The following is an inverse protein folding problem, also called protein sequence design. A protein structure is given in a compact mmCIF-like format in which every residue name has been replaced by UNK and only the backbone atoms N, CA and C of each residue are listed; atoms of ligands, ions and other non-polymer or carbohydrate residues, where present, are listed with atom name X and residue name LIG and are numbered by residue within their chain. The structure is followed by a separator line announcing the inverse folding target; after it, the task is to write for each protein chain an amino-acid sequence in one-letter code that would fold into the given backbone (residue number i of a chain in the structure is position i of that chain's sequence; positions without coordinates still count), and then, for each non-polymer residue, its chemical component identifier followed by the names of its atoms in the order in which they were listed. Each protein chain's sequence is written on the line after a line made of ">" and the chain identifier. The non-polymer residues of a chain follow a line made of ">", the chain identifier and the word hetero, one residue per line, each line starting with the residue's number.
data_IF_721841614394
#
_entry.id   IF_721841614394
#
_cell.length_a   1.000
_cell.length_b   1.000
_cell.length_c   1.000
_cell.angle_alpha   90.00
_cell.angle_beta   90.00
_cell.angle_gamma   90.00
#
_symmetry.space_group_name_H-M   'P 1'
#
loop_
_entity.id
_entity.type
_entity.pdbx_description
1 polymer ?
#
# COMPACT_ATOMS: atom_id res chain seq x y z
N UNK A 1 -6.13 6.72 -0.58
CA UNK A 1 -7.10 6.70 -1.06
C UNK A 1 -7.92 5.28 -2.23
N UNK A 2 -7.27 5.10 -2.95
CA UNK A 2 -6.95 3.82 -4.23
C UNK A 2 -7.27 2.67 -3.21
N UNK A 3 -6.55 2.31 -2.27
CA UNK A 3 -6.34 1.00 -1.58
C UNK A 3 -7.38 0.47 -0.92
N UNK A 4 -8.35 1.84 -0.11
CA UNK A 4 -9.32 1.32 0.80
C UNK A 4 -10.78 1.27 -0.03
N UNK A 5 -10.45 2.26 -1.00
CA UNK A 5 -11.72 2.22 -1.95
C UNK A 5 -12.64 0.83 -2.11
N UNK A 6 -14.04 0.77 -2.25
CA UNK A 6 -14.19 -0.71 -2.81
C UNK A 6 -14.31 -0.73 -4.67
N UNK A 7 -14.20 -2.23 -4.87
CA UNK A 7 -14.37 -2.37 -6.34
C UNK A 7 -14.99 -1.18 -7.25
N UNK A 8 -16.47 -0.67 -6.93
CA UNK A 8 -17.27 -0.25 -7.36
C UNK A 8 -17.25 1.12 -7.58
N UNK A 9 -15.97 1.67 -7.36
CA UNK A 9 -15.27 3.03 -6.94
C UNK A 9 -13.83 2.96 -7.92
N UNK A 10 -13.64 1.76 -8.73
CA UNK A 10 -12.19 1.78 -8.86
C UNK A 10 -11.48 1.17 -8.05
N UNK A 11 -11.01 1.46 -6.50
CA UNK A 11 -10.71 1.01 -5.44
C UNK A 11 -10.24 -0.50 -5.66
N UNK A 12 -9.31 -0.85 -4.73
CA UNK A 12 -8.69 -2.28 -4.17
C UNK A 12 -9.28 -3.15 -3.24
N UNK A 13 -10.20 -2.33 -2.41
CA UNK A 13 -10.70 -2.97 -1.03
C UNK A 13 -9.82 -3.81 0.09
N UNK A 14 -8.60 -3.23 0.25
CA UNK A 14 -7.44 -3.84 0.97
C UNK A 14 -7.92 -3.68 2.51
N UNK A 15 -8.87 -3.84 3.27
CA UNK A 15 -9.46 -3.74 4.23
C UNK A 15 -9.55 -2.23 4.90
N UNK A 16 -9.20 -2.23 6.22
CA UNK A 16 -9.35 -0.79 6.91
C UNK A 16 -8.14 0.00 6.54
N UNK A 17 -8.52 1.43 6.02
CA UNK A 17 -7.50 2.38 5.61
C UNK A 17 -7.36 3.29 6.99
N UNK A 18 -6.19 3.67 7.78
CA UNK A 18 -5.43 4.40 8.54
C UNK A 18 -4.85 5.72 7.85
N UNK A 19 -4.82 7.01 8.18
CA UNK A 19 -3.88 7.59 7.36
C UNK A 19 -3.04 8.03 8.52
N UNK A 20 -1.65 8.29 8.57
CA UNK A 20 -0.45 9.07 9.66
C UNK A 20 -1.34 8.00 10.91
N UNK A 21 -1.50 6.60 11.18
CA UNK A 21 -1.57 6.35 12.76
C UNK A 21 0.08 6.33 13.50
N UNK A 22 -0.27 6.82 14.27
CA UNK A 22 0.88 6.09 15.48
C UNK A 22 0.82 4.64 15.33
N UNK A 23 1.96 3.96 15.30
CA UNK A 23 2.47 2.22 15.58
C UNK A 23 3.04 2.03 16.20
N UNK A 24 3.72 1.36 17.33
CA UNK A 24 4.51 0.61 18.26
C UNK A 24 5.10 -0.57 17.61
N UNK A 25 6.30 -0.56 17.18
CA UNK A 25 7.15 -1.72 16.43
C UNK A 25 8.56 -2.43 16.97
N UNK A 26 7.92 -3.24 17.61
CA UNK A 26 9.21 -4.43 18.14
C UNK A 26 10.67 -3.94 17.60
N UNK A 27 11.38 -3.56 18.09
CA UNK A 27 12.79 -3.25 17.85
C UNK A 27 13.85 -4.03 18.52
N UNK A 28 13.43 -5.19 18.86
CA UNK A 28 14.41 -6.13 20.33
C UNK A 28 14.26 -6.13 21.85
N UNK A 29 15.54 -6.51 22.21
CA UNK A 29 15.33 -6.80 23.86
C UNK A 29 16.56 -5.57 23.96
N UNK A 30 16.62 -5.19 24.84
CA UNK A 30 17.77 -4.51 25.92
C UNK A 30 18.70 -4.82 26.21
N UNK A 31 19.75 -4.53 26.43
CA UNK A 31 20.43 -5.15 27.75
C UNK A 31 20.13 -6.14 28.53
N UNK A 32 19.19 -5.82 29.22
CA UNK A 32 18.90 -7.01 30.37
C UNK A 32 17.18 -7.92 29.75
N UNK A 33 17.57 -8.07 28.34
CA UNK A 33 16.45 -8.34 27.62
C UNK A 33 14.84 -8.24 27.63
N UNK A 34 15.03 -6.73 28.49
CA UNK A 34 13.19 -5.85 28.10
C UNK A 34 13.36 -5.94 26.91
N UNK A 35 11.94 -6.16 26.25
CA UNK A 35 11.14 -5.77 24.67
C UNK A 35 11.53 -4.04 24.92
N UNK A 36 11.83 -3.79 24.04
CA UNK A 36 11.80 -2.38 23.04
C UNK A 36 11.00 -1.82 22.44
N UNK A 37 10.59 -0.91 22.04
CA UNK A 37 9.90 -0.71 20.82
C UNK A 37 10.08 0.77 20.67
N UNK A 38 9.74 1.21 19.22
CA UNK A 38 10.44 2.40 18.77
C UNK A 38 8.68 2.93 18.24
N UNK A 39 7.87 4.14 18.29
CA UNK A 39 6.86 4.65 17.72
C UNK A 39 7.07 5.04 16.22
N UNK A 40 6.75 4.40 15.63
CA UNK A 40 6.70 5.28 14.11
C UNK A 40 5.12 5.62 13.40
N UNK A 41 5.19 6.57 12.51
CA UNK A 41 4.11 7.23 11.82
C UNK A 41 3.98 6.55 10.47
N UNK A 42 3.54 5.40 9.92
CA UNK A 42 3.39 5.33 8.25
C UNK A 42 2.52 6.87 7.76
N UNK A 43 2.33 6.78 6.55
CA UNK A 43 1.09 7.50 5.82
C UNK A 43 -0.23 6.91 5.38
N UNK A 44 0.52 5.56 5.21
CA UNK A 44 -0.92 4.88 4.99
C UNK A 44 -0.83 3.34 5.77
N UNK A 45 -1.73 3.20 6.81
CA UNK A 45 -1.25 2.09 7.58
C UNK A 45 -3.04 0.86 6.78
N UNK A 46 -2.81 -0.17 6.54
CA UNK A 46 -3.79 -1.28 5.76
C UNK A 46 -3.93 -2.12 6.55
N UNK A 47 -5.08 -2.76 6.91
CA UNK A 47 -5.21 -3.79 7.85
C UNK A 47 -6.21 -4.26 7.68
N UNK A 48 -6.27 -5.60 7.93
CA UNK A 48 -6.93 -7.11 7.64
C UNK A 48 -6.86 -7.99 8.61
N UNK A 49 -8.34 -8.40 9.43
CA UNK A 49 -9.00 -9.18 10.33
C UNK A 49 -9.57 -10.27 9.55
N UNK A 50 -9.17 -11.47 9.98
CA UNK A 50 -9.45 -12.68 9.83
C UNK A 50 -10.40 -12.68 10.81
N UNK A 51 -11.52 -13.94 10.21
CA UNK A 51 -12.43 -13.95 10.95
C UNK A 51 -11.96 -14.88 12.60
N UNK A 52 -11.27 -15.94 12.43
CA UNK A 52 -10.47 -16.11 13.58
C UNK A 52 -9.36 -14.76 14.13
N UNK A 53 -10.38 -13.64 14.14
CA UNK A 53 -8.95 -12.47 14.80
C UNK A 53 -7.61 -12.00 14.17
N UNK A 54 -7.45 -12.96 13.50
CA UNK A 54 -5.68 -12.50 13.15
C UNK A 54 -5.77 -11.34 12.48
N UNK A 55 -4.81 -10.46 12.92
CA UNK A 55 -4.44 -9.21 12.25
C UNK A 55 -3.14 -9.39 11.42
N UNK A 56 -3.21 -8.58 10.31
CA UNK A 56 -2.34 -8.70 9.42
C UNK A 56 -2.29 -7.00 8.80
N UNK A 57 -0.87 -6.20 9.39
CA UNK A 57 -0.79 -4.72 8.66
C UNK A 57 0.35 -4.55 7.71
N UNK A 58 -0.18 -4.11 6.61
CA UNK A 58 0.91 -3.14 5.75
C UNK A 58 0.72 -1.90 5.62
N UNK A 59 2.22 -1.49 5.93
CA UNK A 59 2.32 0.11 6.00
C UNK A 59 3.04 0.49 4.32
N UNK A 60 2.28 1.51 3.84
CA UNK A 60 2.59 2.64 2.60
C UNK A 60 3.32 3.84 2.94
N UNK A 61 4.79 4.34 2.91
CA UNK A 61 4.96 5.47 2.97
C UNK A 61 5.00 6.40 1.55
N UNK A 62 5.03 7.54 1.43
CA UNK A 62 5.69 8.44 0.49
C UNK A 62 6.08 9.46 0.52
N UNK A 63 7.57 9.10 -0.65
CA UNK A 63 8.41 9.76 -0.37
C UNK A 63 8.76 10.32 -1.72
N UNK A 64 7.67 12.22 -1.10
CA UNK A 64 8.25 13.01 -2.49
C UNK A 64 9.42 13.61 -2.57
N UNK A 65 9.82 12.95 -4.04
CA UNK A 65 11.42 13.10 -4.74
C UNK A 65 11.21 14.90 -4.93
N UNK A 66 11.46 15.69 -3.94
CA UNK A 66 11.94 16.90 -4.22
C UNK A 66 13.40 16.88 -4.97
N UNK A 67 12.83 17.57 -6.52
CA UNK A 67 13.82 17.38 -7.35
C UNK A 67 15.33 18.61 -6.84
N UNK A 68 15.16 19.45 -6.38
CA UNK A 68 15.95 20.38 -5.61
C UNK A 68 16.89 20.05 -3.86
N UNK A 69 16.44 19.14 -3.08
CA UNK A 69 17.22 18.98 -1.86
C UNK A 69 18.43 17.72 -1.91
N UNK A 70 19.09 18.05 -1.51
CA UNK A 70 20.79 17.34 -2.05
C UNK A 70 20.61 16.46 -0.78
N UNK A 71 21.92 15.59 -0.37
CA UNK A 71 22.54 14.50 0.63
C UNK A 71 21.55 14.24 1.93
N UNK A 72 20.73 15.58 2.64
CA UNK A 72 20.32 15.55 3.67
C UNK A 72 18.85 14.55 3.35
N UNK A 73 18.21 15.08 2.39
CA UNK A 73 16.80 14.09 1.81
C UNK A 73 16.69 13.19 2.19
N UNK A 74 18.03 12.45 1.03
CA UNK A 74 18.69 11.03 0.86
C UNK A 74 18.90 10.15 1.96
N UNK A 75 19.47 11.09 2.73
CA UNK A 75 19.71 9.97 4.50
C UNK A 75 18.43 10.13 4.80
N UNK A 76 17.71 11.08 5.32
CA UNK A 76 16.40 11.07 5.71
C UNK A 76 15.54 10.03 5.16
N UNK A 77 15.56 9.91 3.87
CA UNK A 77 14.52 8.50 3.17
C UNK A 77 15.55 7.32 3.02
N UNK A 78 16.85 7.17 3.32
CA UNK A 78 17.71 6.19 3.62
C UNK A 78 17.52 5.80 5.08
N UNK A 79 16.85 6.78 5.99
CA UNK A 79 16.69 6.38 7.49
C UNK A 79 14.98 6.15 7.85
N UNK A 80 14.23 6.39 7.23
CA UNK A 80 12.94 5.84 6.68
C UNK A 80 12.46 4.23 6.31
N UNK A 81 13.97 4.48 5.39
CA UNK A 81 13.45 2.94 4.87
C UNK A 81 14.00 1.93 5.89
N UNK A 82 15.23 2.16 6.50
CA UNK A 82 16.17 1.63 7.29
C UNK A 82 15.09 1.72 8.58
N UNK A 83 14.47 2.57 9.06
CA UNK A 83 13.43 2.69 10.43
C UNK A 83 13.02 1.62 10.20
N UNK A 84 11.93 1.48 9.36
CA UNK A 84 10.71 0.20 9.21
C UNK A 84 11.38 -1.05 7.96
N UNK A 85 12.49 -1.30 7.61
CA UNK A 85 13.17 -2.76 7.37
C UNK A 85 13.25 -3.64 8.71
N UNK A 86 13.29 -2.87 9.75
CA UNK A 86 13.39 -3.28 11.28
C UNK A 86 12.13 -3.90 12.10
N UNK A 87 10.96 -3.62 11.10
CA UNK A 87 9.87 -4.32 11.63
C UNK A 87 9.35 -5.74 11.40
N UNK A 88 9.90 -6.23 12.50
CA UNK A 88 9.38 -7.80 12.71
C UNK A 88 7.43 -7.71 12.51
N UNK A 89 7.17 -8.58 11.28
CA UNK A 89 5.64 -8.82 10.86
C UNK A 89 4.79 -7.86 10.17
N UNK A 90 5.47 -6.64 10.07
CA UNK A 90 4.65 -5.59 9.02
C UNK A 90 5.27 -5.42 7.45
N UNK A 91 4.72 -5.46 6.62
CA UNK A 91 5.36 -5.58 5.70
C UNK A 91 5.14 -4.00 5.10
N UNK A 92 5.81 -3.16 4.74
CA UNK A 92 6.23 -1.54 4.23
C UNK A 92 6.54 -1.89 3.02
N UNK A 93 5.90 -0.76 2.18
CA UNK A 93 6.62 -0.29 0.96
C UNK A 93 6.80 1.51 0.70
N UNK A 94 7.73 1.40 0.25
CA UNK A 94 8.51 3.22 -0.15
C UNK A 94 7.34 3.42 -1.34
N UNK A 95 6.92 4.16 -1.53
CA UNK A 95 6.31 4.72 -2.95
C UNK A 95 6.99 5.99 -3.28
N UNK A 96 7.61 6.18 -4.39
CA UNK A 96 8.32 7.83 -4.64
C UNK A 96 7.28 8.27 -5.82
N UNK A 97 7.05 9.74 -5.95
CA UNK A 97 6.27 11.03 -6.72
C UNK A 97 6.54 10.04 -8.02
N UNK A 98 7.48 9.41 -8.51
CA UNK A 98 7.33 8.41 -10.17
C UNK A 98 6.76 7.06 -10.33
N UNK A 99 6.77 6.60 -8.52
CA UNK A 99 6.00 5.23 -8.61
C UNK A 99 4.52 5.58 -8.83
N UNK A 100 3.81 6.66 -8.19
CA UNK A 100 2.60 7.58 -8.72
C UNK A 100 2.06 7.59 -9.88
N UNK A 101 3.24 8.03 -10.81
CA UNK A 101 2.51 7.86 -12.69
C UNK A 101 2.63 6.63 -13.16
N UNK A 102 3.00 5.43 -12.21
CA UNK A 102 2.94 4.73 -12.86
C UNK A 102 2.25 3.72 -12.56
N UNK A 103 0.67 3.70 -13.41
CA UNK A 103 -0.75 2.76 -12.84
C UNK A 103 -0.28 1.39 -12.62
N UNK A 104 0.53 0.47 -13.62
CA UNK A 104 0.19 -0.62 -13.10
C UNK A 104 1.22 -1.30 -11.95
N UNK A 105 2.50 0.00 -12.05
CA UNK A 105 3.36 -0.24 -10.82
C UNK A 105 2.18 -0.19 -9.31
N UNK A 106 1.35 0.93 -9.36
CA UNK A 106 0.86 1.20 -8.10
C UNK A 106 -0.61 -0.05 -8.04
N UNK A 107 -0.97 -0.84 -8.85
CA UNK A 107 -1.80 -1.72 -9.08
C UNK A 107 -0.62 -3.32 -8.60
N UNK A 108 0.02 -2.90 -9.01
CA UNK A 108 0.95 -4.48 -8.37
C UNK A 108 1.23 -4.43 -7.35
N UNK A 109 1.60 -3.09 -6.71
CA UNK A 109 1.61 -2.93 -5.08
C UNK A 109 0.15 -3.20 -4.17
N UNK A 110 -0.68 -2.50 -4.82
CA UNK A 110 -1.49 -3.06 -3.91
C UNK A 110 -2.26 -4.50 -4.19
N UNK A 111 -1.65 -5.63 -4.98
CA UNK A 111 -2.28 -6.91 -5.43
C UNK A 111 -1.01 -7.54 -4.44
N UNK A 112 0.51 -6.81 -4.30
CA UNK A 112 1.30 -7.76 -3.26
C UNK A 112 0.63 -7.50 -1.78
N UNK A 113 0.44 -6.27 -1.63
CA UNK A 113 -0.57 -5.60 -0.48
C UNK A 113 -1.78 -6.77 -0.21
N UNK A 114 -2.67 -7.16 -1.36
CA UNK A 114 -3.37 -8.25 -0.65
C UNK A 114 -3.24 -9.27 -0.58
N UNK A 115 -2.06 -9.92 -0.86
CA UNK A 115 -1.17 -11.21 -0.55
C UNK A 115 -1.01 -11.31 1.18
N UNK A 116 -0.17 -10.03 1.29
CA UNK A 116 0.27 -10.10 2.89
C UNK A 116 -1.17 -10.04 3.72
N UNK A 117 -1.55 -9.35 3.31
CA UNK A 117 -3.32 -8.77 3.92
C UNK A 117 -3.85 -10.69 3.91
N UNK A 118 -3.49 -11.11 3.37
CA UNK A 118 -4.48 -12.86 2.61
C UNK A 118 -5.69 -12.38 3.02
N UNK A 119 -5.95 -11.41 2.01
CA UNK A 119 -7.34 -10.70 1.07
C UNK A 119 -7.36 -11.92 -0.08
N UNK A 120 -8.68 -12.26 -0.11
CA UNK A 120 -8.78 -12.74 -1.94
C UNK A 120 -8.66 -11.88 -2.70
N UNK A 121 -8.62 -12.87 -3.82
CA UNK A 121 -7.91 -12.29 -5.40
C UNK A 121 -9.17 -11.00 -5.72
N UNK A 122 -8.81 -9.79 -6.75
CA UNK A 122 -10.51 -9.56 -7.39
C UNK A 122 -9.93 -9.28 -8.62
N UNK A 123 -10.88 -8.93 -9.43
CA UNK A 123 -11.84 -9.23 -9.90
C UNK A 123 -12.22 -10.93 -8.94
N UNK A 124 -13.27 -11.27 -8.57
CA UNK A 124 -13.90 -12.44 -8.38
C UNK A 124 -14.76 -12.50 -9.58
N UNK A 125 -14.07 -13.74 -10.42
CA UNK A 125 -15.05 -14.03 -11.83
C UNK A 125 -16.03 -15.28 -11.59
N UNK A 126 -17.34 -15.49 -12.29
CA UNK A 126 -18.28 -16.36 -12.48
C UNK A 126 -17.92 -17.31 -13.14
N UNK A 127 -17.17 -16.84 -13.93
CA UNK A 127 -16.44 -17.12 -15.72
C UNK A 127 -15.34 -17.34 -15.96
N UNK A 128 -14.54 -18.34 -17.04
CA UNK A 128 -13.72 -18.89 -17.29
C UNK A 128 -13.17 -17.48 -17.60
N UNK A 129 -11.76 -16.97 -17.35
CA UNK A 129 -10.79 -15.65 -17.50
C UNK A 129 -10.78 -15.64 -18.93
N UNK A 130 -10.83 -16.55 -19.77
CA UNK A 130 -10.45 -16.90 -21.40
C UNK A 130 -12.14 -16.87 -22.04
N UNK A 131 -13.14 -17.22 -20.93
CA UNK A 131 -14.13 -16.44 -21.91
C UNK A 131 -14.54 -15.01 -22.00
N UNK A 132 -14.81 -14.64 -23.48
CA UNK A 132 -15.14 -13.62 -23.63
C UNK A 132 -15.63 -12.46 -22.47
N UNK A 133 -16.92 -12.94 -21.89
CA UNK A 133 -17.20 -12.52 -20.72
C UNK A 133 -16.24 -12.02 -19.75
N UNK A 134 -15.63 -13.33 -19.02
CA UNK A 134 -14.33 -12.87 -18.40
C UNK A 134 -13.51 -11.92 -18.40
N UNK A 135 -12.76 -11.78 -19.78
CA UNK A 135 -12.21 -10.96 -20.65
C UNK A 135 -12.93 -9.66 -20.44
N UNK A 136 -13.74 -9.24 -20.54
CA UNK A 136 -15.03 -8.06 -20.41
C UNK A 136 -14.92 -7.38 -19.37
N UNK A 137 -15.05 -8.81 -18.04
CA UNK A 137 -15.20 -7.93 -16.84
C UNK A 137 -14.07 -7.73 -16.08
N UNK A 138 -12.84 -8.48 -16.63
CA UNK A 138 -11.30 -7.86 -16.00
C UNK A 138 -11.41 -6.65 -16.96
N UNK A 139 -11.89 -6.29 -18.19
CA UNK A 139 -11.45 -4.79 -18.49
C UNK A 139 -12.30 -3.94 -18.01
N UNK A 140 -13.62 -3.78 -18.02
CA UNK A 140 -14.18 -2.79 -16.92
C UNK A 140 -13.56 -2.83 -15.63
N UNK A 141 -13.15 -3.92 -14.91
CA UNK A 141 -12.38 -3.69 -13.77
C UNK A 141 -11.45 -2.63 -13.73
N UNK A 142 -10.64 -3.00 -14.91
CA UNK A 142 -9.28 -2.94 -15.21
C UNK A 142 -9.52 -0.82 -15.13
N UNK A 143 -10.37 -0.84 -16.15
CA UNK A 143 -10.72 0.37 -16.35
C UNK A 143 -11.33 1.52 -15.11
N UNK A 144 -12.00 0.94 -14.29
CA UNK A 144 -12.67 1.60 -13.20
C UNK A 144 -11.33 2.05 -12.14
N UNK A 145 -10.07 1.13 -12.24
CA UNK A 145 -9.41 1.59 -11.19
C UNK A 145 -8.03 2.47 -12.03
N UNK A 146 -8.13 2.22 -13.73
CA UNK A 146 -7.06 3.46 -14.33
C UNK A 146 -8.16 4.78 -13.97
N UNK A 147 -9.63 4.91 -14.43
CA UNK A 147 -10.16 5.87 -14.20
C UNK A 147 -10.10 6.59 -12.94
N UNK A 148 -10.23 6.27 -11.91
CA UNK A 148 -9.66 6.34 -10.25
C UNK A 148 -8.65 7.10 -9.78
N UNK A 149 -7.76 6.29 -10.78
CA UNK A 149 -5.89 6.68 -10.49
C UNK A 149 -5.75 8.15 -11.16
N UNK A 150 -6.70 8.21 -11.95
CA UNK A 150 -6.45 9.35 -13.02
C UNK A 150 -7.17 10.79 -12.66
N UNK A 151 -8.12 10.69 -11.87
CA UNK A 151 -8.50 11.41 -10.79
C UNK A 151 -8.24 11.66 -9.48
N UNK A 152 -7.66 10.82 -8.77
CA UNK A 152 -7.54 11.41 -7.89
C UNK A 152 -5.61 11.04 -7.15
N UNK A 153 -4.78 10.53 -8.02
CA UNK A 153 -3.65 10.01 -7.87
C UNK A 153 -2.71 10.82 -8.94
N UNK A 154 -3.02 10.29 -9.65
CA UNK A 154 -2.07 11.07 -10.86
C UNK A 154 -2.59 12.99 -11.38
N UNK A 155 -1.76 13.30 -10.74
CA UNK A 155 -1.87 14.99 -11.28
C UNK A 155 -0.87 15.45 -12.51
N UNK A 156 -1.54 14.60 -13.99
CA UNK A 156 -0.44 15.10 -14.49
C UNK A 156 -0.70 16.60 -14.85
N UNK A 157 0.46 17.59 -15.98
CA UNK A 157 -0.18 18.55 -16.19
C UNK A 157 -1.43 18.99 -16.57
N UNK A 158 -2.36 20.11 -15.87
CA UNK A 158 -3.73 19.79 -16.05
C UNK A 158 -4.55 20.49 -17.15
N UNK A 159 -5.31 19.76 -17.42
CA UNK A 159 -6.12 20.91 -18.13
C UNK A 159 -6.81 22.04 -17.69
#
# INVERSE_FOLDING_TARGET
>A
MFYGLPPALGGMKLGTVRLNPCIKVFTGRDLFGKPQSEERYPDILLTSVSKSGARRDVAFDYDSVSVHEGDAKLLDDRRRANAIATVDSIVHYSITTSDLEDFDYLVLMGERARRVLKLAARPTLRVSRESEEGRMQLARFRFRQDDLWKRFVFKGPGY
#
